data_IF_029312975158
#
_entry.id   IF_029312975158
#
_cell.length_a   1.000
_cell.length_b   1.000
_cell.length_c   1.000
_cell.angle_alpha   90.00
_cell.angle_beta   90.00
_cell.angle_gamma   90.00
#
_symmetry.space_group_name_H-M   'P 1'
#
loop_
_entity.id
_entity.type
_entity.pdbx_description
1 polymer ?
#
# COMPACT_ATOMS: atom_id res chain seq x y z
N UNK A 1 -33.68 55.92 7.00
CA UNK A 1 -33.60 54.54 7.65
C UNK A 1 -33.05 53.65 6.28
N UNK A 2 -31.90 53.26 6.26
CA UNK A 2 -31.25 52.20 5.25
C UNK A 2 -30.19 52.03 6.12
N UNK A 3 -29.72 50.65 6.44
CA UNK A 3 -28.76 50.21 6.99
C UNK A 3 -28.81 49.42 8.02
N UNK A 4 -29.11 48.10 7.79
CA UNK A 4 -29.00 46.91 8.86
C UNK A 4 -29.55 45.52 8.19
N UNK A 5 -29.24 45.33 7.03
CA UNK A 5 -29.25 43.97 6.07
C UNK A 5 -28.23 43.44 5.70
N UNK A 6 -26.72 43.88 5.90
CA UNK A 6 -25.61 43.51 5.40
C UNK A 6 -24.55 42.24 5.95
N UNK A 7 -25.46 42.41 7.26
CA UNK A 7 -24.39 41.92 8.00
C UNK A 7 -24.53 40.12 8.22
N UNK A 8 -25.76 39.73 8.03
CA UNK A 8 -26.20 38.42 8.05
C UNK A 8 -25.95 37.18 7.08
N UNK A 9 -25.44 37.94 6.08
CA UNK A 9 -24.58 36.66 4.97
C UNK A 9 -23.27 36.50 4.96
N UNK A 10 -22.47 37.02 5.60
CA UNK A 10 -21.12 36.07 5.75
C UNK A 10 -20.81 35.07 6.72
N UNK A 11 -21.71 35.05 7.22
CA UNK A 11 -21.37 33.44 8.51
C UNK A 11 -21.80 32.02 8.13
N UNK A 12 -22.66 32.31 6.70
CA UNK A 12 -23.28 31.05 6.65
C UNK A 12 -21.97 29.80 5.68
N UNK A 13 -20.77 30.37 5.44
CA UNK A 13 -20.02 29.70 3.99
C UNK A 13 -18.91 29.10 4.98
N UNK A 14 -18.61 28.58 6.37
CA UNK A 14 -17.84 28.16 6.83
C UNK A 14 -18.26 26.41 7.33
N UNK A 15 -19.07 25.89 6.52
CA UNK A 15 -19.59 24.79 6.85
C UNK A 15 -18.72 24.07 5.82
N UNK A 16 -17.57 23.98 5.85
CA UNK A 16 -15.85 23.11 5.18
C UNK A 16 -16.95 21.97 5.15
N UNK A 17 -17.15 21.25 4.58
CA UNK A 17 -17.36 19.71 4.72
C UNK A 17 -16.21 18.96 5.13
N UNK A 18 -15.97 18.94 6.42
CA UNK A 18 -15.33 18.01 7.25
C UNK A 18 -15.36 16.00 6.91
N UNK A 19 -14.96 15.88 5.17
CA UNK A 19 -15.00 14.60 5.01
C UNK A 19 -14.79 13.47 6.55
N UNK A 20 -15.68 13.04 6.66
CA UNK A 20 -15.33 11.80 7.36
C UNK A 20 -15.91 10.69 7.00
N UNK A 21 -15.01 9.48 7.32
CA UNK A 21 -15.21 8.03 6.81
C UNK A 21 -14.76 7.84 5.23
N UNK A 22 -14.10 8.94 4.73
CA UNK A 22 -13.72 8.32 3.07
C UNK A 22 -12.67 7.70 3.00
N UNK A 23 -12.91 6.98 2.28
CA UNK A 23 -12.04 5.35 2.20
C UNK A 23 -10.70 6.39 0.95
N UNK A 24 -9.55 6.12 1.17
CA UNK A 24 -8.54 6.42 -0.15
C UNK A 24 -7.39 5.11 -0.45
N UNK A 25 -7.85 4.52 -1.90
CA UNK A 25 -6.48 3.54 -2.06
C UNK A 25 -5.71 3.98 -2.38
N UNK A 26 -4.14 3.30 -1.55
CA UNK A 26 -2.96 4.00 -2.00
C UNK A 26 -2.34 2.64 -3.24
N UNK A 27 -1.64 3.29 -3.55
CA UNK A 27 -0.91 2.42 -4.89
C UNK A 27 0.18 2.32 -4.19
N UNK A 28 1.01 0.72 -3.92
CA UNK A 28 2.19 0.95 -3.17
C UNK A 28 3.37 0.08 -4.56
N UNK A 29 3.16 0.96 -5.71
CA UNK A 29 4.29 0.35 -6.77
C UNK A 29 5.36 1.23 -6.69
N UNK A 30 6.49 0.28 -6.52
CA UNK A 30 7.74 0.41 -6.62
C UNK A 30 8.34 1.62 -7.60
N UNK A 31 8.84 2.72 -7.33
CA UNK A 31 8.99 3.63 -8.31
C UNK A 31 10.20 4.40 -8.81
N UNK A 32 11.32 3.24 -8.80
CA UNK A 32 12.43 3.21 -9.36
C UNK A 32 12.38 2.34 -10.26
N UNK A 33 13.11 2.27 -11.46
CA UNK A 33 13.42 1.63 -12.61
C UNK A 33 15.43 0.95 -12.34
N UNK A 34 14.88 -0.37 -12.06
CA UNK A 34 16.66 -0.79 -12.34
C UNK A 34 17.19 -0.71 -13.37
N UNK A 35 18.43 -0.77 -13.26
CA UNK A 35 19.13 -1.60 -15.12
C UNK A 35 18.73 -2.96 -14.87
N UNK A 36 18.20 -3.83 -16.07
CA UNK A 36 17.99 -5.14 -16.47
C UNK A 36 19.49 -5.29 -16.44
N UNK A 37 20.08 -6.82 -16.34
CA UNK A 37 21.44 -7.01 -16.62
C UNK A 37 20.36 -8.43 -17.37
N UNK A 38 21.30 -8.42 -18.37
CA UNK A 38 20.91 -9.71 -19.27
C UNK A 38 22.44 -10.63 -19.20
N UNK A 39 22.08 -12.14 -18.97
CA UNK A 39 22.51 -13.49 -19.76
C UNK A 39 22.74 -14.12 -18.51
N UNK A 40 21.56 -15.05 -18.47
CA UNK A 40 21.74 -16.64 -18.13
C UNK A 40 20.18 -17.09 -17.40
N UNK A 41 19.74 -17.84 -17.74
CA UNK A 41 18.55 -18.61 -17.68
C UNK A 41 18.13 -17.66 -16.21
N UNK A 42 17.04 -17.20 -16.24
CA UNK A 42 15.98 -16.14 -14.95
C UNK A 42 15.79 -17.50 -13.97
N UNK A 43 16.19 -17.12 -12.71
CA UNK A 43 15.69 -17.95 -11.68
C UNK A 43 13.98 -18.15 -11.40
N UNK A 44 13.07 -19.04 -11.80
CA UNK A 44 12.00 -18.97 -11.73
C UNK A 44 10.95 -18.56 -10.44
N UNK A 45 10.70 -17.90 -9.87
CA UNK A 45 10.12 -17.07 -8.68
C UNK A 45 8.82 -17.52 -8.39
N UNK A 46 8.13 -18.03 -7.99
CA UNK A 46 6.76 -18.03 -7.65
C UNK A 46 6.54 -16.85 -5.75
N UNK A 47 5.26 -16.32 -6.21
CA UNK A 47 5.12 -15.46 -4.75
C UNK A 47 3.78 -15.92 -4.24
N UNK A 48 3.76 -16.29 -3.48
CA UNK A 48 2.15 -16.61 -2.67
C UNK A 48 2.01 -15.28 -2.04
N UNK A 49 0.41 -14.59 -1.98
CA UNK A 49 -0.19 -13.48 -1.10
C UNK A 49 0.26 -13.55 0.39
N UNK A 50 0.34 -12.62 0.74
CA UNK A 50 0.90 -12.59 1.76
C UNK A 50 -0.10 -13.08 2.99
N UNK A 51 -0.66 -13.77 3.80
CA UNK A 51 -1.45 -13.58 5.06
C UNK A 51 -1.37 -12.61 5.30
N UNK A 52 -3.03 -11.89 5.74
CA UNK A 52 -2.65 -10.77 6.38
C UNK A 52 -3.32 -11.21 7.99
N UNK A 53 -2.38 -11.22 8.80
CA UNK A 53 -1.97 -11.42 10.04
C UNK A 53 -2.84 -10.03 11.45
N UNK A 54 -3.36 -9.10 10.78
CA UNK A 54 -3.21 -7.87 11.63
C UNK A 54 -4.36 -8.12 12.25
N UNK A 55 -4.52 -7.58 13.17
CA UNK A 55 -5.51 -6.94 14.08
C UNK A 55 -6.86 -6.65 13.57
N UNK A 56 -6.69 -5.25 13.17
CA UNK A 56 -7.47 -4.64 11.97
C UNK A 56 -6.96 -4.72 10.79
N UNK A 57 -8.22 -5.55 9.90
CA UNK A 57 -8.14 -5.75 8.56
C UNK A 57 -9.02 -4.99 7.58
N UNK A 58 -9.65 -4.07 8.31
CA UNK A 58 -10.72 -3.22 7.59
C UNK A 58 -10.22 -2.07 7.01
N UNK A 59 -9.28 -1.72 7.02
CA UNK A 59 -8.18 -0.48 6.68
C UNK A 59 -6.59 -0.46 7.03
N UNK A 60 -5.85 0.36 6.24
CA UNK A 60 -4.36 0.17 6.25
C UNK A 60 -4.04 1.39 6.78
N UNK A 61 -4.51 2.35 7.69
CA UNK A 61 -4.23 3.79 7.69
C UNK A 61 -5.65 4.32 8.07
N UNK A 62 -5.01 5.79 8.41
CA UNK A 62 -5.85 6.90 8.47
C UNK A 62 -5.54 8.12 8.32
N UNK A 63 -5.97 8.94 8.00
CA UNK A 63 -5.68 10.47 8.22
C UNK A 63 -7.04 11.52 8.92
N UNK A 64 -6.07 12.03 9.99
CA UNK A 64 -6.70 13.36 10.77
C UNK A 64 -6.96 14.53 10.42
N UNK A 65 -7.65 14.98 9.71
CA UNK A 65 -8.03 16.26 9.42
C UNK A 65 -8.04 17.45 10.36
N UNK A 66 -7.49 18.90 10.22
CA UNK A 66 -7.55 20.25 11.03
C UNK A 66 -8.95 20.16 11.88
N UNK A 67 -10.06 19.16 11.15
CA UNK A 67 -11.48 20.12 11.78
C UNK A 67 -11.90 18.59 12.65
N UNK A 68 -10.98 17.81 12.76
CA UNK A 68 -11.15 16.54 13.44
C UNK A 68 -11.70 15.27 12.68
N UNK A 69 -12.24 15.61 11.33
CA UNK A 69 -12.74 14.89 10.53
C UNK A 69 -11.49 13.37 10.23
N UNK A 70 -11.91 12.28 9.83
CA UNK A 70 -11.42 11.08 9.32
C UNK A 70 -11.15 10.42 8.16
N UNK A 71 -10.29 10.18 7.52
CA UNK A 71 -10.26 9.60 5.70
C UNK A 71 -9.51 8.40 6.66
N UNK A 72 -10.22 7.26 5.86
CA UNK A 72 -9.40 5.96 6.03
C UNK A 72 -8.66 4.98 4.62
N UNK A 73 -7.56 4.85 5.07
CA UNK A 73 -6.69 4.11 3.86
C UNK A 73 -7.07 2.68 3.43
N UNK A 74 -7.10 2.26 2.36
CA UNK A 74 -7.28 1.34 1.84
C UNK A 74 -5.92 0.59 0.85
N UNK A 75 -6.17 -0.42 0.19
CA UNK A 75 -4.65 -0.87 -1.07
C UNK A 75 -5.90 -0.63 -2.04
N UNK A 76 -4.90 0.12 -2.88
CA UNK A 76 -5.54 -0.20 -4.09
C UNK A 76 -5.42 -1.13 -5.14
N UNK A 77 -6.43 -1.77 -5.36
CA UNK A 77 -6.13 -3.77 -6.08
C UNK A 77 -6.86 -4.59 -5.30
N UNK A 78 -7.26 -4.63 -3.79
CA UNK A 78 -7.53 -5.41 -2.81
C UNK A 78 -6.99 -5.65 -1.68
N UNK A 79 -7.11 -6.92 -1.53
CA UNK A 79 -6.11 -7.70 -0.28
C UNK A 79 -4.80 -7.16 -0.14
N UNK A 80 -4.46 -6.33 0.98
CA UNK A 80 -2.76 -6.14 1.28
C UNK A 80 -1.72 -7.29 0.50
N UNK A 81 -2.07 -8.37 1.12
CA UNK A 81 -1.29 -9.67 0.76
C UNK A 81 -1.01 -10.05 -0.43
N UNK A 82 -1.86 -9.38 -1.54
CA UNK A 82 -1.92 -9.55 -3.01
C UNK A 82 -0.87 -8.60 -3.56
N UNK A 83 -1.07 -7.00 -3.13
CA UNK A 83 -0.08 -6.11 -3.38
C UNK A 83 0.92 -6.28 -2.78
N UNK A 84 1.36 -6.48 -2.12
CA UNK A 84 2.73 -6.57 -1.16
C UNK A 84 3.28 -8.13 -2.09
N UNK A 85 2.60 -9.25 -2.49
CA UNK A 85 2.89 -10.02 -3.56
C UNK A 85 3.38 -9.53 -4.54
N UNK A 86 2.57 -8.76 -5.23
CA UNK A 86 2.76 -8.50 -6.71
C UNK A 86 3.83 -7.31 -6.75
N UNK A 87 4.15 -6.47 -5.75
CA UNK A 87 4.66 -5.07 -5.34
C UNK A 87 6.49 -5.55 -5.00
N UNK A 88 6.37 -7.09 -4.46
CA UNK A 88 7.42 -7.75 -4.60
C UNK A 88 8.52 -8.57 -5.83
N UNK A 89 7.37 -9.06 -6.44
CA UNK A 89 7.59 -9.71 -7.43
C UNK A 89 7.98 -8.68 -8.63
N UNK A 90 7.57 -7.38 -9.02
CA UNK A 90 8.08 -6.46 -9.78
C UNK A 90 9.28 -5.67 -9.14
N UNK A 91 9.75 -5.72 -8.46
CA UNK A 91 10.95 -5.57 -7.40
C UNK A 91 12.13 -6.44 -8.01
N UNK A 92 11.65 -8.01 -7.81
CA UNK A 92 12.50 -8.80 -7.85
C UNK A 92 13.18 -8.79 -9.20
N UNK A 93 12.04 -8.93 -10.85
CA UNK A 93 12.24 -8.34 -12.10
C UNK A 93 13.24 -7.46 -12.12
N UNK A 94 12.73 -6.45 -11.55
CA UNK A 94 13.33 -5.44 -11.65
C UNK A 94 14.90 -5.81 -11.05
N UNK A 95 15.46 -5.99 -10.20
CA UNK A 95 16.45 -6.43 -9.30
C UNK A 95 17.49 -7.27 -9.94
N UNK A 96 16.94 -8.32 -10.04
CA UNK A 96 17.54 -9.55 -10.63
C UNK A 96 18.91 -9.98 -8.92
N UNK A 97 19.65 -10.42 -9.47
CA UNK A 97 20.80 -11.07 -8.23
C UNK A 97 21.73 -11.66 -8.84
N UNK A 98 23.50 -11.24 -8.82
CA UNK A 98 24.21 -11.71 -9.38
C UNK A 98 24.53 -11.27 -10.87
N UNK A 99 24.01 -10.58 -11.48
CA UNK A 99 23.68 -10.06 -12.81
C UNK A 99 22.52 -11.15 -13.91
N UNK A 100 21.94 -11.88 -12.73
CA UNK A 100 20.98 -12.93 -12.99
C UNK A 100 19.06 -12.20 -12.99
N UNK A 101 18.61 -12.29 -14.71
CA UNK A 101 17.38 -11.24 -13.93
C UNK A 101 16.18 -12.73 -13.33
N UNK A 102 15.27 -12.16 -12.57
CA UNK A 102 14.49 -13.41 -12.02
C UNK A 102 13.17 -13.15 -12.57
N UNK A 103 12.76 -13.99 -12.97
CA UNK A 103 11.35 -14.65 -13.46
C UNK A 103 10.79 -14.86 -11.98
N UNK A 104 10.12 -13.62 -11.48
CA UNK A 104 8.86 -13.59 -10.39
C UNK A 104 7.70 -13.45 -10.93
N UNK A 105 6.85 -14.38 -10.21
CA UNK A 105 5.05 -14.42 -10.69
C UNK A 105 4.48 -14.46 -9.23
N UNK A 106 3.33 -13.77 -9.40
CA UNK A 106 2.22 -13.78 -8.07
C UNK A 106 1.17 -15.15 -8.70
N UNK A 107 1.32 -16.05 -7.90
CA UNK A 107 0.23 -17.19 -8.01
C UNK A 107 -0.97 -16.81 -7.24
N UNK A 108 -2.27 -17.49 -7.39
CA UNK A 108 -3.54 -17.73 -6.46
C UNK A 108 -2.89 -18.29 -5.17
N UNK A 109 -3.79 -18.23 -4.44
CA UNK A 109 -3.50 -19.22 -2.90
C UNK A 109 -3.95 -20.72 -3.44
N UNK A 110 -3.49 -21.95 -3.04
CA UNK A 110 -3.72 -22.79 -3.37
C UNK A 110 -3.07 -23.68 -4.77
N UNK A 111 -3.00 -22.86 -5.56
CA UNK A 111 -2.46 -23.12 -7.39
C UNK A 111 -0.98 -23.56 -7.18
N UNK A 112 -0.64 -24.48 -7.49
CA UNK A 112 0.19 -25.76 -7.85
C UNK A 112 1.66 -24.71 -7.94
N UNK A 113 2.23 -24.59 -7.89
CA UNK A 113 3.95 -24.08 -7.64
C UNK A 113 4.78 -24.55 -8.58
N UNK A 114 4.36 -25.55 -9.19
CA UNK A 114 5.22 -26.61 -10.45
C UNK A 114 5.84 -25.75 -10.98
N UNK A 115 7.42 -25.71 -11.73
CA UNK A 115 8.30 -25.38 -12.64
C UNK A 115 8.62 -23.79 -12.13
N UNK A 116 8.82 -23.87 -10.59
CA UNK A 116 9.52 -22.94 -9.63
C UNK A 116 10.94 -22.82 -9.13
N UNK A 117 12.15 -22.77 -9.24
CA UNK A 117 12.64 -22.89 -8.13
C UNK A 117 13.16 -22.30 -6.96
N UNK A 118 12.06 -21.18 -6.50
CA UNK A 118 11.84 -20.69 -5.43
C UNK A 118 10.45 -20.46 -5.40
N UNK A 119 10.46 -20.54 -4.12
CA UNK A 119 8.99 -20.12 -3.75
C UNK A 119 9.08 -18.94 -2.45
N UNK A 120 8.47 -17.81 -2.66
CA UNK A 120 8.34 -16.98 -1.56
C UNK A 120 6.50 -17.05 -1.08
N UNK A 121 6.53 -16.62 0.17
CA UNK A 121 5.94 -16.48 0.85
C UNK A 121 5.50 -15.75 2.49
N UNK A 122 4.87 -15.57 2.82
CA UNK A 122 4.98 -15.10 4.52
C UNK A 122 3.26 -14.67 4.83
N UNK A 123 3.76 -13.58 5.87
CA UNK A 123 2.94 -12.81 7.02
C UNK A 123 2.82 -11.37 6.75
N UNK A 124 1.51 -10.70 6.79
CA UNK A 124 1.44 -9.33 7.90
C UNK A 124 1.31 -8.74 8.68
N UNK A 125 2.03 -8.89 9.61
CA UNK A 125 1.91 -8.47 10.92
C UNK A 125 1.21 -7.10 11.78
N UNK A 126 2.18 -6.31 10.58
CA UNK A 126 1.34 -4.99 10.80
C UNK A 126 2.14 -4.13 9.08
N UNK A 127 0.94 -3.30 9.39
CA UNK A 127 0.53 -2.84 8.51
C UNK A 127 0.04 -1.57 8.37
N UNK A 128 0.71 -0.07 8.79
CA UNK A 128 -0.37 0.96 9.10
C UNK A 128 0.14 2.41 8.60
N UNK A 129 -0.37 2.89 8.22
CA UNK A 129 -0.13 4.55 8.02
C UNK A 129 -1.08 5.84 8.87
N UNK A 130 -0.35 6.69 9.38
CA UNK A 130 -1.25 7.79 10.18
C UNK A 130 -0.73 8.91 9.65
N UNK A 131 -1.77 9.76 9.03
CA UNK A 131 -0.77 10.88 8.62
C UNK A 131 -2.38 11.74 9.13
N UNK A 132 -1.65 12.91 9.65
CA UNK A 132 -1.92 14.11 10.39
C UNK A 132 -1.97 15.44 9.93
N UNK A 133 -3.18 15.52 9.59
CA UNK A 133 -2.72 17.39 8.88
C UNK A 133 -2.70 18.48 9.80
N UNK A 134 -1.56 19.34 9.40
CA UNK A 134 -1.41 20.62 10.42
C UNK A 134 -1.72 21.65 9.61
N UNK A 135 -1.79 22.84 9.92
CA UNK A 135 -1.87 24.09 9.02
C UNK A 135 -1.06 24.33 7.61
N UNK A 136 -0.30 24.32 7.29
CA UNK A 136 0.61 24.85 6.66
C UNK A 136 1.58 23.20 6.02
N UNK A 137 1.60 21.91 6.81
CA UNK A 137 1.87 20.07 6.42
C UNK A 137 1.21 19.32 6.71
N UNK A 138 1.08 18.26 6.30
CA UNK A 138 0.78 16.53 7.15
C UNK A 138 2.01 15.86 7.27
N UNK A 139 1.84 15.55 8.71
CA UNK A 139 2.52 14.33 9.28
C UNK A 139 2.31 13.06 8.45
N UNK A 140 3.53 12.51 7.68
CA UNK A 140 3.10 11.06 7.99
C UNK A 140 3.95 9.82 8.65
N UNK A 141 3.26 9.06 9.22
CA UNK A 141 4.24 8.34 9.61
C UNK A 141 3.40 6.60 9.03
N UNK A 142 4.53 5.67 9.14
CA UNK A 142 4.45 4.47 8.50
C UNK A 142 5.22 3.42 9.58
N UNK A 143 4.16 2.19 9.73
CA UNK A 143 5.04 0.95 10.02
C UNK A 143 4.62 0.01 9.50
N UNK A 144 5.26 -1.29 9.07
CA UNK A 144 5.53 -2.60 8.65
C UNK A 144 6.24 -3.55 9.27
N UNK A 145 5.72 -4.42 9.43
CA UNK A 145 6.28 -5.61 10.01
C UNK A 145 5.77 -6.92 9.08
N UNK A 146 6.68 -7.16 8.60
CA UNK A 146 6.37 -8.85 7.34
C UNK A 146 7.35 -9.24 7.95
N UNK A 147 6.76 -10.60 7.68
CA UNK A 147 7.57 -11.96 7.54
C UNK A 147 7.39 -12.92 6.34
N UNK A 148 8.56 -13.02 6.12
CA UNK A 148 8.97 -13.28 4.75
C UNK A 148 9.46 -14.74 4.75
N UNK A 149 9.30 -15.93 4.25
CA UNK A 149 9.51 -17.59 4.21
C UNK A 149 9.95 -17.92 2.50
N UNK A 150 11.10 -18.04 2.44
CA UNK A 150 11.14 -18.39 1.18
C UNK A 150 11.84 -20.21 1.38
N UNK A 151 11.71 -20.96 0.11
CA UNK A 151 11.82 -22.13 0.31
C UNK A 151 12.51 -22.49 -1.10
N UNK A 152 13.09 -23.82 -1.62
CA UNK A 152 13.52 -24.06 -2.74
C UNK A 152 12.33 -25.26 -2.81
N UNK A 153 12.28 -25.87 -4.18
CA UNK A 153 11.61 -26.92 -4.73
C UNK A 153 12.50 -28.00 -5.28
#
# INVERSE_FOLDING_TARGET
MVGQCCVAVGLALLLGCAGTGEMVSLNLQTQQPFAQSSQTEPLKIVIEPFEDLRTDRSKIGQRTHLGGGVTNFNVNGGAPGVTIAEALAETLRQRGWNRRGWDARVVQAGVGVSGADIVIGGEIRDFWTNAKSRVFNTKLTGESRLVVKARNL
#
